data_IF_933944235778
#
_entry.id   IF_933944235778
#
_cell.length_a   1.000
_cell.length_b   1.000
_cell.length_c   1.000
_cell.angle_alpha   90.00
_cell.angle_beta   90.00
_cell.angle_gamma   90.00
#
_symmetry.space_group_name_H-M   'P 1'
#
loop_
_entity.id
_entity.type
_entity.pdbx_description
1 polymer ?
#
# COMPACT_ATOMS: atom_id res chain seq x y z
N UNK A 1 17.75 -28.57 -7.12
CA UNK A 1 16.83 -29.65 -7.44
C UNK A 1 15.89 -30.07 -6.85
N UNK A 2 15.38 -28.98 -5.51
CA UNK A 2 14.11 -28.71 -4.50
C UNK A 2 12.67 -28.46 -5.76
N UNK A 3 13.18 -27.80 -6.60
CA UNK A 3 12.13 -26.91 -7.73
C UNK A 3 11.61 -27.54 -8.30
N UNK A 4 11.71 -28.56 -8.54
CA UNK A 4 11.40 -29.91 -10.07
C UNK A 4 10.25 -30.62 -8.93
N UNK A 5 9.96 -30.82 -8.27
CA UNK A 5 8.75 -31.83 -7.53
C UNK A 5 7.74 -30.97 -7.01
N UNK A 6 7.61 -29.47 -6.76
CA UNK A 6 6.09 -29.14 -6.12
C UNK A 6 5.68 -28.59 -7.53
N UNK A 7 4.49 -29.64 -7.51
CA UNK A 7 3.24 -28.61 -8.08
C UNK A 7 3.01 -27.41 -7.82
N UNK A 8 3.81 -26.34 -7.12
CA UNK A 8 3.20 -25.51 -6.77
C UNK A 8 2.56 -24.49 -7.88
N UNK A 9 1.28 -24.38 -7.70
CA UNK A 9 0.70 -23.32 -8.81
C UNK A 9 0.88 -21.85 -8.46
N UNK A 10 1.64 -21.48 -9.57
CA UNK A 10 2.21 -20.59 -9.61
C UNK A 10 0.98 -19.13 -9.85
N UNK A 11 0.34 -18.45 -8.74
CA UNK A 11 -0.41 -17.54 -9.04
C UNK A 11 0.05 -16.55 -9.19
N UNK A 12 -0.66 -15.26 -10.19
CA UNK A 12 -0.83 -13.80 -10.06
C UNK A 12 -1.77 -13.57 -11.09
N UNK A 13 -1.98 -12.43 -10.85
CA UNK A 13 -2.93 -11.19 -11.45
C UNK A 13 -2.24 -10.46 -12.30
N UNK A 14 -2.99 -10.69 -13.32
CA UNK A 14 -2.93 -9.26 -14.65
C UNK A 14 -3.60 -8.31 -14.52
N UNK A 15 -3.43 -6.93 -14.60
CA UNK A 15 -3.28 -5.96 -14.25
C UNK A 15 -2.99 -4.82 -15.40
N UNK A 16 -3.37 -4.37 -15.88
CA UNK A 16 -3.30 -3.18 -16.56
C UNK A 16 -1.91 -3.35 -17.60
N UNK A 17 -1.91 -4.30 -18.05
CA UNK A 17 -0.72 -5.75 -18.88
C UNK A 17 0.87 -5.61 -18.12
N UNK A 18 0.76 -5.66 -16.73
CA UNK A 18 1.22 -6.16 -15.82
C UNK A 18 0.87 -7.17 -14.88
N UNK A 19 2.06 -7.77 -14.56
CA UNK A 19 2.01 -9.38 -13.95
C UNK A 19 2.13 -8.86 -12.07
N UNK A 20 1.12 -9.50 -11.16
CA UNK A 20 1.64 -9.52 -10.43
C UNK A 20 1.23 -10.48 -9.15
N UNK A 21 2.75 -11.28 -8.70
CA UNK A 21 2.90 -12.39 -8.05
C UNK A 21 2.64 -12.57 -6.44
N UNK A 22 2.77 -11.50 -5.91
CA UNK A 22 3.09 -10.75 -4.27
C UNK A 22 2.86 -9.29 -4.24
N UNK A 23 1.95 -9.18 -3.43
CA UNK A 23 1.69 -7.89 -2.96
C UNK A 23 2.93 -6.81 -2.46
N UNK A 24 4.00 -7.74 -2.38
CA UNK A 24 5.47 -7.24 -1.63
C UNK A 24 6.14 -7.10 -2.56
N UNK A 25 6.18 -6.83 -4.05
CA UNK A 25 6.84 -6.57 -5.24
C UNK A 25 5.90 -6.09 -6.54
N UNK A 26 6.42 -4.86 -6.98
CA UNK A 26 6.04 -4.51 -7.94
C UNK A 26 6.00 -5.25 -9.24
N UNK A 27 4.79 -4.81 -10.13
CA UNK A 27 4.61 -5.41 -11.22
C UNK A 27 5.14 -5.41 -12.41
N UNK A 28 5.08 -6.60 -12.98
CA UNK A 28 6.14 -7.09 -14.08
C UNK A 28 5.36 -6.85 -15.59
N UNK A 29 6.03 -5.97 -16.50
CA UNK A 29 7.05 -5.49 -16.47
C UNK A 29 7.07 -3.80 -16.02
N UNK A 30 7.73 -3.42 -15.79
CA UNK A 30 7.70 -2.02 -15.02
C UNK A 30 9.15 -1.35 -14.84
N UNK A 31 9.56 -0.17 -14.30
CA UNK A 31 10.93 0.13 -14.04
C UNK A 31 11.02 -0.15 -12.53
N UNK A 32 9.85 0.16 -11.49
CA UNK A 32 9.99 -0.39 -10.10
C UNK A 32 10.55 -1.82 -10.15
N UNK A 33 9.89 -2.83 -10.87
CA UNK A 33 9.55 -4.19 -11.17
C UNK A 33 11.59 -4.40 -11.50
N UNK A 34 12.27 -3.56 -12.52
CA UNK A 34 13.67 -3.73 -12.79
C UNK A 34 14.10 -3.62 -11.91
N UNK A 35 14.04 -2.42 -10.98
CA UNK A 35 14.98 -1.36 -9.99
C UNK A 35 14.84 -2.88 -8.62
N UNK A 36 13.54 -3.50 -8.42
CA UNK A 36 13.65 -4.06 -7.41
C UNK A 36 14.38 -6.02 -7.94
N UNK A 37 14.70 -5.96 -9.02
CA UNK A 37 15.46 -7.36 -9.00
C UNK A 37 16.76 -6.95 -9.30
N UNK A 38 17.26 -5.69 -9.80
CA UNK A 38 18.67 -5.06 -8.99
C UNK A 38 19.00 -4.91 -7.68
N UNK A 39 18.21 -4.50 -6.95
CA UNK A 39 18.72 -4.52 -5.42
C UNK A 39 18.25 -5.80 -5.24
N UNK A 40 17.80 -7.01 -5.43
CA UNK A 40 17.76 -8.25 -4.86
C UNK A 40 19.21 -8.94 -5.25
N UNK A 41 19.52 -9.01 -6.65
CA UNK A 41 20.93 -9.22 -7.20
C UNK A 41 21.96 -8.85 -6.32
N UNK A 42 22.02 -7.65 -6.07
CA UNK A 42 23.16 -6.69 -5.63
C UNK A 42 22.92 -7.06 -3.85
N UNK A 43 22.30 -7.52 -3.34
CA UNK A 43 22.05 -8.46 -1.96
C UNK A 43 22.86 -9.83 -1.88
N UNK A 44 22.89 -10.58 -3.01
CA UNK A 44 24.00 -11.78 -3.61
C UNK A 44 25.42 -11.25 -3.46
N UNK A 45 25.73 -10.60 -3.89
CA UNK A 45 26.69 -9.88 -3.95
C UNK A 45 27.91 -9.86 -2.97
N UNK A 46 27.23 -10.55 -1.85
CA UNK A 46 28.30 -9.97 -0.42
C UNK A 46 27.62 -9.17 0.53
N UNK A 47 27.84 -9.45 1.74
CA UNK A 47 28.30 -7.95 2.78
C UNK A 47 28.65 -6.59 3.04
N UNK A 48 29.51 -6.43 1.29
CA UNK A 48 29.81 -4.85 1.27
C UNK A 48 28.69 -4.05 0.14
N UNK A 49 27.94 -4.55 0.18
CA UNK A 49 26.32 -3.71 -0.36
C UNK A 49 25.72 -3.08 0.02
N UNK A 50 25.44 -1.91 -0.14
CA UNK A 50 24.27 -0.59 0.17
C UNK A 50 23.31 -0.92 0.83
N UNK A 51 22.70 -1.08 1.61
CA UNK A 51 21.25 -1.72 2.33
C UNK A 51 20.36 -0.93 1.19
N UNK A 52 19.59 -1.80 0.79
CA UNK A 52 18.72 -1.43 -0.27
C UNK A 52 17.08 -1.84 0.38
N UNK A 53 16.24 -1.30 0.23
CA UNK A 53 14.66 -1.13 0.64
C UNK A 53 14.26 -1.32 -0.51
N UNK A 54 13.37 -2.51 -0.52
CA UNK A 54 12.76 -3.21 -1.82
C UNK A 54 10.84 -2.34 -1.28
N UNK A 55 10.51 -2.68 0.17
CA UNK A 55 8.69 -2.15 0.49
C UNK A 55 8.52 -1.54 1.98
N UNK A 56 7.78 -0.51 1.94
CA UNK A 56 7.90 -0.03 3.29
C UNK A 56 6.58 0.15 2.76
N UNK A 57 5.93 0.26 4.17
CA UNK A 57 4.21 0.51 5.30
C UNK A 57 4.97 1.81 5.79
N UNK A 58 3.94 3.29 5.33
CA UNK A 58 4.35 3.71 5.85
C UNK A 58 2.91 5.08 5.78
N UNK A 59 2.63 5.08 7.63
CA UNK A 59 1.86 5.94 8.00
C UNK A 59 1.67 6.93 7.97
N UNK A 60 0.31 7.52 7.27
CA UNK A 60 0.94 8.94 7.05
C UNK A 60 -0.33 9.55 7.48
N UNK A 61 -1.31 9.42 8.06
CA UNK A 61 -1.94 10.08 9.23
C UNK A 61 -2.74 9.37 10.75
N UNK A 62 -2.88 9.99 11.73
CA UNK A 62 -3.49 9.54 12.86
C UNK A 62 -5.27 9.15 12.57
N UNK A 63 -5.97 10.08 11.57
CA UNK A 63 -7.15 9.77 12.01
C UNK A 63 -7.56 8.68 11.68
N UNK A 64 -8.34 7.87 12.12
CA UNK A 64 -9.28 7.09 11.60
C UNK A 64 -10.74 6.81 12.29
N UNK A 65 -11.66 6.62 11.45
CA UNK A 65 -13.37 6.30 12.41
C UNK A 65 -13.60 5.06 12.41
N UNK A 66 -12.48 4.25 12.59
CA UNK A 66 -12.60 3.02 13.19
C UNK A 66 -11.99 2.72 14.07
N UNK A 67 -12.49 1.28 15.33
CA UNK A 67 -12.12 1.12 16.52
C UNK A 67 -11.49 -0.04 16.67
N UNK A 68 -10.75 -0.58 15.71
CA UNK A 68 -10.55 -2.40 15.47
C UNK A 68 -9.92 -2.90 16.25
N UNK A 69 -10.53 -4.10 17.04
CA UNK A 69 -9.70 -4.59 17.97
C UNK A 69 -8.07 -4.96 18.08
N UNK A 70 -7.74 -5.19 17.07
CA UNK A 70 -6.39 -5.46 16.41
C UNK A 70 -5.63 -4.25 16.57
N UNK A 71 -6.06 -2.99 16.30
CA UNK A 71 -4.90 -1.92 15.81
C UNK A 71 -4.00 -1.67 16.90
N UNK A 72 -2.87 -1.67 15.90
CA UNK A 72 -1.56 -1.35 16.20
C UNK A 72 -1.17 0.14 17.15
N UNK A 73 -2.07 1.33 15.94
CA UNK A 73 -1.91 2.66 16.64
C UNK A 73 -2.91 2.94 17.34
N UNK A 74 -3.31 2.30 18.27
CA UNK A 74 -4.43 2.57 18.92
C UNK A 74 -3.73 3.34 19.85
N UNK A 75 -3.17 3.84 20.68
CA UNK A 75 -2.36 4.45 21.68
C UNK A 75 -2.58 5.86 20.75
N UNK A 76 -1.69 6.35 19.61
CA UNK A 76 -1.82 7.05 18.83
C UNK A 76 -3.30 7.85 17.94
N UNK A 77 -3.96 7.50 17.90
CA UNK A 77 -5.30 7.23 17.30
C UNK A 77 -6.10 8.68 16.96
N UNK A 78 -6.59 9.52 16.27
CA UNK A 78 -6.98 10.79 16.65
C UNK A 78 -6.42 11.53 17.59
N UNK A 79 -5.18 11.46 17.63
CA UNK A 79 -4.48 12.48 18.42
C UNK A 79 -3.78 13.62 16.82
N UNK A 80 -3.08 15.00 17.39
CA UNK A 80 -3.10 15.35 16.40
C UNK A 80 -1.80 15.12 15.04
N UNK A 81 -2.58 15.44 14.20
CA UNK A 81 -1.36 14.92 13.18
C UNK A 81 0.36 15.94 13.40
N UNK A 82 1.02 15.28 13.07
CA UNK A 82 2.59 15.64 13.26
C UNK A 82 3.01 15.72 12.00
N UNK A 83 2.43 14.89 10.80
CA UNK A 83 3.28 14.95 9.54
C UNK A 83 2.37 15.93 8.40
N UNK A 84 2.90 17.00 8.11
CA UNK A 84 2.51 17.91 6.93
C UNK A 84 2.78 16.84 5.37
N UNK A 85 1.89 16.95 4.71
CA UNK A 85 2.22 16.80 3.31
C UNK A 85 3.69 16.53 2.55
N UNK A 86 4.24 17.71 2.69
CA UNK A 86 5.52 18.25 2.38
C UNK A 86 6.22 17.19 3.34
N UNK A 87 6.47 17.19 4.29
CA UNK A 87 7.35 16.14 5.48
C UNK A 87 7.04 14.78 4.59
N UNK A 88 6.01 13.93 4.37
CA UNK A 88 5.06 12.84 3.94
C UNK A 88 6.16 12.71 2.70
N UNK A 89 6.13 13.47 1.60
CA UNK A 89 7.11 13.27 0.05
C UNK A 89 8.26 13.54 0.59
N UNK A 90 8.92 14.73 0.96
CA UNK A 90 10.09 14.43 1.53
C UNK A 90 10.70 12.96 2.04
N UNK A 91 10.08 12.43 3.11
CA UNK A 91 10.36 11.01 3.15
C UNK A 91 10.58 10.03 2.53
N UNK A 92 9.23 10.26 1.41
CA UNK A 92 9.02 9.01 0.16
C UNK A 92 10.47 9.62 -0.82
N UNK A 93 10.63 10.63 -0.77
CA UNK A 93 12.06 10.93 -1.60
C UNK A 93 13.18 10.70 -0.77
N UNK A 94 13.63 10.40 0.30
CA UNK A 94 14.40 9.79 0.84
C UNK A 94 14.06 8.70 0.72
N UNK A 95 13.29 7.79 0.63
CA UNK A 95 13.23 6.20 0.26
C UNK A 95 13.74 5.88 -0.69
N UNK A 96 13.43 7.01 -1.48
CA UNK A 96 13.69 6.92 -3.21
C UNK A 96 14.80 6.90 -3.57
N UNK A 97 16.25 7.63 -2.49
CA UNK A 97 17.59 7.35 -2.73
C UNK A 97 17.93 6.33 -1.95
N UNK A 98 17.89 5.40 -1.33
CA UNK A 98 18.38 4.25 -0.65
C UNK A 98 17.58 3.38 -1.92
N UNK A 99 16.72 3.22 -2.60
CA UNK A 99 16.51 2.29 -3.73
C UNK A 99 14.67 1.94 -3.90
N UNK A 100 13.67 2.31 -2.52
CA UNK A 100 12.81 1.97 -2.40
C UNK A 100 12.33 1.33 -3.62
N UNK A 101 11.18 0.67 -4.15
CA UNK A 101 10.62 0.00 -4.91
C UNK A 101 8.92 0.46 -5.04
N UNK A 102 8.88 -0.04 -3.82
CA UNK A 102 7.27 0.29 -3.47
C UNK A 102 7.42 1.10 -2.26
N UNK A 103 6.03 2.08 -1.81
CA UNK A 103 5.48 2.89 -0.43
C UNK A 103 3.87 2.01 -0.47
N UNK A 104 3.61 1.45 0.63
CA UNK A 104 2.32 1.33 0.96
C UNK A 104 1.61 2.04 1.94
N UNK A 105 0.70 3.32 1.46
CA UNK A 105 0.65 4.34 1.93
C UNK A 105 -0.80 3.58 3.46
N UNK A 106 -0.50 3.99 4.76
CA UNK A 106 -1.07 3.83 5.63
C UNK A 106 -0.98 4.43 6.85
N UNK A 107 -1.69 4.57 8.03
CA UNK A 107 -1.82 4.95 9.04
C UNK A 107 -3.31 4.70 9.84
N UNK A 108 -4.09 5.72 10.38
CA UNK A 108 -5.38 5.41 10.63
C UNK A 108 -5.87 5.05 9.48
N UNK A 109 -6.70 6.09 8.97
CA UNK A 109 -7.56 5.53 7.60
C UNK A 109 -6.92 6.91 6.19
N UNK A 110 -6.25 6.28 5.48
CA UNK A 110 -5.13 7.26 4.50
C UNK A 110 -6.38 8.05 3.54
N UNK A 111 -7.34 7.92 3.32
CA UNK A 111 -8.24 8.26 2.45
C UNK A 111 -8.84 9.53 3.39
N UNK A 112 -8.62 9.70 4.49
CA UNK A 112 -9.00 10.63 4.98
C UNK A 112 -7.83 12.15 4.65
N UNK A 113 -6.88 12.00 4.24
CA UNK A 113 -5.75 12.80 3.41
C UNK A 113 -5.62 12.59 1.86
N UNK A 114 -6.88 12.45 1.19
CA UNK A 114 -6.96 12.58 -0.14
C UNK A 114 -6.62 13.54 -0.75
N UNK A 115 -6.76 14.63 -0.71
CA UNK A 115 -5.92 15.16 -1.28
C UNK A 115 -4.51 15.66 -1.29
N UNK A 116 -3.90 15.02 -0.28
CA UNK A 116 -2.57 15.32 0.00
C UNK A 116 -1.97 13.76 -0.57
N UNK A 117 -2.65 12.75 -1.00
CA UNK A 117 -1.91 11.54 -1.72
C UNK A 117 -1.94 12.06 -2.97
N UNK A 118 -3.00 12.69 -3.52
CA UNK A 118 -2.87 13.31 -4.96
C UNK A 118 -1.76 14.03 -5.42
N UNK A 119 -1.57 14.45 -4.26
CA UNK A 119 -0.23 15.76 -4.31
C UNK A 119 0.72 15.16 -4.10
N UNK A 120 1.12 14.14 -3.43
CA UNK A 120 2.48 13.02 -3.49
C UNK A 120 2.14 12.55 -4.43
N UNK A 121 1.39 11.80 -5.21
CA UNK A 121 1.47 10.82 -6.50
C UNK A 121 1.78 11.88 -7.73
N UNK A 122 1.45 12.92 -7.78
CA UNK A 122 1.93 14.02 -8.11
C UNK A 122 3.41 14.54 -8.76
N UNK A 123 4.33 14.19 -7.26
CA UNK A 123 5.47 14.45 -7.24
C UNK A 123 6.84 13.01 -6.93
N UNK A 124 5.89 12.74 -6.99
CA UNK A 124 6.90 11.13 -6.73
C UNK A 124 8.33 11.17 -7.84
N UNK A 125 9.27 10.52 -7.63
CA UNK A 125 9.80 10.11 -8.90
C UNK A 125 9.53 8.54 -9.75
N UNK A 126 9.61 8.62 -10.56
CA UNK A 126 9.11 7.12 -11.69
C UNK A 126 10.29 6.55 -10.93
N UNK A 127 9.70 5.05 -10.89
CA UNK A 127 10.18 3.45 -10.70
C UNK A 127 10.21 3.25 -9.12
N UNK A 128 8.98 4.20 -8.38
CA UNK A 128 8.60 3.57 -7.23
C UNK A 128 6.83 3.34 -7.52
N UNK A 129 5.96 1.86 -6.81
CA UNK A 129 4.68 1.90 -6.58
C UNK A 129 4.27 2.84 -5.56
N UNK A 130 3.01 3.26 -5.67
CA UNK A 130 2.51 3.61 -4.51
C UNK A 130 0.88 2.74 -4.13
N UNK A 131 0.99 1.98 -3.07
CA UNK A 131 -0.81 1.35 -2.64
C UNK A 131 -0.96 2.04 -1.12
N UNK A 132 -2.13 1.81 -1.49
CA UNK A 132 -3.04 2.18 -0.71
C UNK A 132 -3.14 1.28 0.38
N UNK A 133 -3.43 0.91 1.91
CA UNK A 133 -3.53 -0.19 2.17
C UNK A 133 -5.57 1.10 3.45
N UNK A 134 -5.97 0.25 3.05
CA UNK A 134 -7.76 1.04 3.70
C UNK A 134 -8.98 0.00 3.71
N UNK A 135 -9.30 0.96 4.57
CA UNK A 135 -10.38 0.06 5.23
C UNK A 135 -11.35 0.28 4.12
N UNK A 136 -11.10 1.06 3.38
CA UNK A 136 -12.18 0.94 2.20
C UNK A 136 -13.56 2.55 2.66
N UNK A 137 -13.51 3.01 4.03
CA UNK A 137 -14.18 4.03 3.98
C UNK A 137 -14.06 5.41 2.75
N UNK A 138 -15.07 5.75 2.47
CA UNK A 138 -14.79 6.67 1.43
C UNK A 138 -14.13 6.33 0.13
N UNK A 139 -14.09 5.54 -0.15
CA UNK A 139 -13.24 4.93 -1.12
C UNK A 139 -14.82 4.97 -2.52
N UNK A 140 -14.73 5.83 -2.94
CA UNK A 140 -16.04 5.11 -4.24
C UNK A 140 -15.45 5.25 -5.38
N UNK A 141 -16.57 5.41 -6.15
CA UNK A 141 -15.41 4.95 -7.94
C UNK A 141 -14.78 5.97 -8.68
N UNK A 142 -15.85 7.38 -8.28
CA UNK A 142 -15.07 8.66 -8.18
C UNK A 142 -13.74 8.47 -7.86
N UNK A 143 -13.66 8.31 -6.64
CA UNK A 143 -11.88 8.47 -5.42
C UNK A 143 -11.66 8.11 -6.67
N UNK A 144 -12.06 6.47 -7.23
CA UNK A 144 -10.52 5.55 -7.33
C UNK A 144 -9.80 5.97 -9.23
N UNK A 145 -11.03 6.46 -9.87
CA UNK A 145 -10.84 6.95 -10.88
C UNK A 145 -9.71 8.05 -10.86
N UNK A 146 -9.79 9.12 -9.88
CA UNK A 146 -9.05 10.00 -9.63
C UNK A 146 -7.49 9.29 -9.39
N UNK A 147 -7.63 8.53 -8.33
CA UNK A 147 -6.62 7.98 -8.06
C UNK A 147 -5.34 7.40 -8.76
N UNK A 148 -6.13 6.23 -9.87
CA UNK A 148 -5.71 5.59 -11.17
C UNK A 148 -4.83 6.79 -12.03
N UNK A 149 -5.74 7.85 -12.17
CA UNK A 149 -5.07 9.14 -13.41
C UNK A 149 -4.35 9.83 -12.82
N UNK A 150 -3.52 9.87 -11.21
CA UNK A 150 -2.72 10.60 -10.61
C UNK A 150 -1.61 9.52 -10.26
N UNK A 151 -1.95 8.13 -10.75
CA UNK A 151 -0.75 7.14 -10.58
C UNK A 151 -0.06 5.96 -9.68
N UNK A 152 -1.80 5.95 -8.57
CA UNK A 152 -1.73 5.18 -7.72
C UNK A 152 -1.58 3.94 -8.71
N UNK A 153 -0.59 2.49 -7.91
CA UNK A 153 -0.96 1.34 -8.54
C UNK A 153 -1.75 0.65 -8.01
N UNK A 154 -2.46 0.42 -6.98
CA UNK A 154 -3.39 -0.15 -6.32
C UNK A 154 -3.66 -0.19 -4.87
N UNK A 155 -4.90 -0.71 -4.47
CA UNK A 155 -4.78 -0.61 -3.24
C UNK A 155 -5.15 -1.83 -2.38
N UNK A 156 -4.94 -2.07 -0.91
CA UNK A 156 -5.33 -3.59 -0.62
C UNK A 156 -6.55 -2.79 0.92
N UNK A 157 -7.36 -3.59 0.35
CA UNK A 157 -8.70 -3.47 1.44
C UNK A 157 -8.94 -4.19 2.49
N UNK A 158 -8.78 -3.62 3.54
CA UNK A 158 -8.56 -5.13 5.03
C UNK A 158 -10.03 -5.49 4.87
N UNK A 159 -9.93 -6.52 4.95
CA UNK A 159 -11.30 -7.67 5.40
C UNK A 159 -10.65 -8.32 6.42
N UNK A 160 -11.38 -8.56 7.49
CA UNK A 160 -11.09 -9.80 8.73
C UNK A 160 -12.29 -11.08 8.47
N UNK A 161 -13.06 -10.43 8.17
CA UNK A 161 -14.23 -11.56 8.33
C UNK A 161 -15.33 -11.78 6.75
N UNK A 162 -15.67 -13.00 6.54
CA UNK A 162 -17.08 -12.80 5.38
C UNK A 162 -18.17 -12.88 5.87
N UNK A 163 -18.40 -12.84 7.20
CA UNK A 163 -19.69 -12.41 7.87
C UNK A 163 -20.05 -11.06 8.21
N UNK A 164 -20.68 -10.26 7.63
CA UNK A 164 -20.56 -8.46 8.23
C UNK A 164 -20.69 -8.23 9.42
N UNK A 165 -21.77 -9.21 10.58
CA UNK A 165 -21.50 -8.40 11.71
C UNK A 165 -20.09 -8.70 12.57
N UNK A 166 -19.72 -9.83 11.94
CA UNK A 166 -18.27 -10.36 12.52
C UNK A 166 -17.03 -9.62 12.17
N UNK A 167 -17.33 -8.76 11.14
CA UNK A 167 -16.02 -7.86 10.58
C UNK A 167 -16.75 -6.83 11.22
N UNK A 168 -18.04 -5.89 11.29
CA UNK A 168 -18.34 -4.45 11.84
C UNK A 168 -18.18 -4.72 13.03
N UNK A 169 -18.16 -5.65 13.87
CA UNK A 169 -17.97 -5.62 15.46
C UNK A 169 -15.96 -5.48 15.60
N UNK A 170 -15.76 -6.63 14.97
CA UNK A 170 -14.20 -6.32 14.80
C UNK A 170 -13.37 -4.95 14.66
N UNK A 171 -14.08 -4.29 13.51
CA UNK A 171 -13.74 -3.32 13.24
C UNK A 171 -13.81 -2.11 13.90
N UNK A 172 -14.94 -2.08 14.98
CA UNK A 172 -15.75 -1.56 15.51
C UNK A 172 -16.04 0.01 15.07
N UNK A 173 -17.58 -0.52 13.67
CA UNK A 173 -17.99 0.59 12.88
C UNK A 173 -19.13 -0.35 11.74
N UNK A 174 -20.45 0.19 12.19
CA UNK A 174 -21.28 -0.54 11.76
C UNK A 174 -21.61 -1.18 10.17
N UNK A 175 -20.94 -0.13 9.31
CA UNK A 175 -20.67 -0.40 8.04
C UNK A 175 -19.72 -0.28 7.86
N UNK A 176 -18.51 -1.27 8.62
CA UNK A 176 -17.53 -1.53 7.94
C UNK A 176 -17.52 -2.68 6.88
N UNK A 177 -18.11 -3.47 6.77
CA UNK A 177 -18.20 -4.50 5.71
C UNK A 177 -18.80 -3.85 4.04
N UNK A 178 -19.31 -3.01 4.57
CA UNK A 178 -20.41 -2.35 3.53
C UNK A 178 -19.28 -1.83 2.67
N UNK A 179 -18.57 -0.62 3.48
CA UNK A 179 -17.87 0.30 2.69
C UNK A 179 -16.29 -0.73 2.27
N UNK A 180 -15.91 -2.35 3.05
CA UNK A 180 -15.26 -2.78 2.06
C UNK A 180 -15.30 -3.37 1.40
N UNK A 181 -16.80 -3.69 1.04
CA UNK A 181 -17.16 -4.93 -0.32
C UNK A 181 -17.76 -3.24 -1.43
N UNK A 182 -17.85 -2.30 -1.10
CA UNK A 182 -18.10 -1.18 -2.14
C UNK A 182 -16.49 -0.77 -2.74
N UNK A 183 -15.42 -0.92 -1.81
CA UNK A 183 -14.03 -0.44 -2.24
C UNK A 183 -13.65 -1.70 -3.50
N UNK A 184 -14.08 -2.88 -3.04
CA UNK A 184 -13.45 -3.61 -4.03
C UNK A 184 -13.93 -3.91 -4.91
N UNK A 185 -15.35 -3.63 -5.35
CA UNK A 185 -16.02 -3.86 -6.32
C UNK A 185 -16.23 -2.37 -7.24
N UNK A 186 -15.23 -1.05 -6.80
CA UNK A 186 -14.52 0.22 -7.66
C UNK A 186 -13.35 0.10 -8.36
#
# INVERSE_FOLDING_TARGET
DSLRDNNAIIKYAKVDGKYYYTFNAPGWPSKAFNKYIANNLQKLEGPNTQPTLDTIVFGITKKCGYQCEHCFEWEVLNKPETLSRENILSAIHSFQEVGITQVQLSGGEPLNRFDDIIYILNKIKRGTEIWLYTSGYHFTGERAAVLKQHGLTGITVSLDHWIPELHNTFRGKKDAFAWAQKAVAN
#
